data_IF_242992176015
#
_entry.id   IF_242992176015
#
_cell.length_a   1.000
_cell.length_b   1.000
_cell.length_c   1.000
_cell.angle_alpha   90.00
_cell.angle_beta   90.00
_cell.angle_gamma   90.00
#
_symmetry.space_group_name_H-M   'P 1'
#
loop_
_entity.id
_entity.type
_entity.pdbx_description
1 polymer ?
#
# COMPACT_ATOMS: atom_id res chain seq x y z
N UNK A 1 0.66 2.70 -14.22
CA UNK A 1 1.12 2.08 -13.47
C UNK A 1 1.85 0.78 -14.45
N UNK A 2 0.86 0.05 -15.40
CA UNK A 2 1.64 -0.58 -16.24
C UNK A 2 3.28 -0.77 -16.52
N UNK A 3 3.79 0.49 -17.10
CA UNK A 3 5.29 0.75 -17.15
C UNK A 3 5.92 0.38 -16.12
N UNK A 4 5.21 1.12 -14.69
CA UNK A 4 5.97 0.85 -13.42
C UNK A 4 6.23 -1.15 -13.60
N UNK A 5 4.97 -1.62 -13.27
CA UNK A 5 4.91 -3.48 -13.27
C UNK A 5 5.93 -3.89 -13.99
N UNK A 6 6.25 -2.83 -15.29
CA UNK A 6 7.18 -3.60 -16.27
C UNK A 6 8.61 -3.57 -15.78
N UNK A 7 8.69 -2.24 -15.12
CA UNK A 7 10.24 -2.04 -14.53
C UNK A 7 10.44 -3.22 -13.66
N UNK A 8 9.56 -3.14 -12.37
CA UNK A 8 9.63 -3.57 -11.35
C UNK A 8 9.33 -5.29 -11.88
N UNK A 9 9.38 -6.06 -12.68
CA UNK A 9 9.10 -7.52 -13.10
C UNK A 9 10.33 -8.09 -14.02
N UNK A 10 11.16 -6.50 -14.10
CA UNK A 10 12.06 -7.02 -15.52
C UNK A 10 13.69 -6.53 -14.58
N UNK A 11 13.46 -6.55 -13.32
CA UNK A 11 14.96 -5.63 -12.79
C UNK A 11 15.98 -6.98 -12.82
N UNK A 12 17.44 -5.98 -12.46
CA UNK A 12 18.26 -7.68 -12.42
C UNK A 12 18.01 -7.74 -11.00
N UNK A 13 18.40 -9.42 -10.97
CA UNK A 13 19.24 -10.06 -9.74
C UNK A 13 20.28 -9.48 -9.16
N UNK A 14 19.94 -8.76 -7.67
CA UNK A 14 21.02 -7.78 -6.90
C UNK A 14 20.69 -6.33 -7.18
N UNK A 15 19.78 -6.17 -7.45
CA UNK A 15 18.87 -4.45 -7.89
C UNK A 15 19.71 -4.18 -6.54
N UNK A 16 19.18 -4.65 -5.41
CA UNK A 16 19.23 -3.88 -3.70
C UNK A 16 20.59 -4.08 -3.68
N UNK A 17 21.59 -4.17 -4.37
CA UNK A 17 23.13 -4.46 -3.85
C UNK A 17 23.58 -5.89 -3.21
N UNK A 18 22.19 -6.65 -2.74
CA UNK A 18 22.77 -7.72 -2.37
C UNK A 18 21.68 -8.96 -3.07
N UNK A 19 20.77 -9.85 -2.60
CA UNK A 19 20.28 -10.60 -3.52
C UNK A 19 19.18 -10.65 -3.81
N UNK A 20 18.55 -9.39 -4.00
CA UNK A 20 17.64 -9.01 -4.36
C UNK A 20 16.70 -9.39 -5.63
N UNK A 21 15.84 -10.09 -5.83
CA UNK A 21 15.08 -11.16 -7.16
C UNK A 21 14.06 -10.18 -7.37
N UNK A 22 13.66 -10.11 -8.73
CA UNK A 22 12.57 -9.34 -9.69
C UNK A 22 11.17 -9.60 -8.70
N UNK A 23 10.28 -8.47 -9.09
CA UNK A 23 9.11 -8.61 -8.73
C UNK A 23 8.61 -10.41 -9.41
N UNK A 24 7.66 -10.90 -8.53
CA UNK A 24 7.50 -12.22 -9.19
C UNK A 24 5.51 -11.68 -10.47
N UNK A 25 5.73 -12.25 -11.21
CA UNK A 25 4.46 -11.59 -11.94
C UNK A 25 3.03 -11.91 -11.21
N UNK A 26 3.39 -13.09 -10.35
CA UNK A 26 2.05 -13.51 -9.44
C UNK A 26 1.60 -12.22 -8.76
N UNK A 27 2.55 -11.72 -8.04
CA UNK A 27 2.97 -10.49 -7.22
C UNK A 27 2.40 -9.28 -8.13
N UNK A 28 2.47 -8.97 -8.81
CA UNK A 28 2.56 -7.97 -10.23
C UNK A 28 1.58 -7.68 -10.04
N UNK A 29 0.99 -9.07 -10.99
CA UNK A 29 -0.60 -9.31 -11.01
C UNK A 29 -1.73 -8.93 -10.38
N UNK A 30 -1.69 -9.61 -9.43
CA UNK A 30 -2.61 -9.70 -8.20
C UNK A 30 -2.35 -8.30 -7.63
N UNK A 31 -1.50 -7.71 -7.31
CA UNK A 31 -1.42 -6.30 -6.98
C UNK A 31 -2.28 -5.52 -8.18
N UNK A 32 -1.97 -5.66 -9.12
CA UNK A 32 -2.42 -4.28 -10.45
C UNK A 32 -4.09 -4.51 -9.99
N UNK A 33 -4.79 -6.15 -10.10
CA UNK A 33 -6.11 -6.27 -9.96
C UNK A 33 -6.30 -5.67 -8.19
N UNK A 34 -5.74 -5.46 -7.48
CA UNK A 34 -5.98 -5.02 -5.83
C UNK A 34 -6.11 -3.50 -5.96
N UNK A 35 -5.41 -2.82 -6.82
CA UNK A 35 -4.94 -1.69 -6.87
C UNK A 35 -6.58 -0.88 -7.95
N UNK A 36 -6.68 -1.98 -8.74
CA UNK A 36 -8.13 -1.44 -9.53
C UNK A 36 -9.51 -1.89 -8.29
N UNK A 37 -9.76 -2.89 -7.93
CA UNK A 37 -10.42 -2.96 -6.99
C UNK A 37 -10.97 -1.93 -5.42
N UNK A 38 -9.29 -1.56 -5.24
CA UNK A 38 -9.38 -0.24 -4.31
C UNK A 38 -9.30 1.51 -4.81
N UNK A 39 -9.36 1.25 -5.99
CA UNK A 39 -9.36 2.66 -6.99
C UNK A 39 -10.49 3.85 -6.55
N UNK A 40 -10.25 4.58 -6.01
CA UNK A 40 -11.25 5.51 -5.76
C UNK A 40 -10.42 7.08 -6.79
N UNK A 41 -11.57 7.64 -7.18
CA UNK A 41 -11.14 8.66 -8.20
C UNK A 41 -10.46 9.72 -7.48
N UNK A 42 -10.51 10.20 -6.34
CA UNK A 42 -10.10 11.23 -5.50
C UNK A 42 -8.41 11.16 -5.38
N UNK A 43 -8.51 9.80 -4.94
CA UNK A 43 -7.20 9.25 -4.64
C UNK A 43 -5.88 9.06 -5.32
N UNK A 44 -4.58 9.47 -5.58
CA UNK A 44 -3.55 8.72 -6.15
C UNK A 44 -3.25 7.64 -6.18
N UNK A 45 -2.58 7.21 -7.30
CA UNK A 45 -2.67 5.44 -6.77
C UNK A 45 -0.98 5.26 -6.00
N UNK A 46 -1.27 4.61 -5.66
CA UNK A 46 0.13 3.97 -4.83
C UNK A 46 1.37 3.84 -4.96
N UNK A 47 2.31 4.09 -4.46
CA UNK A 47 3.98 4.00 -4.88
C UNK A 47 3.68 2.15 -4.50
N UNK A 48 4.98 2.04 -6.06
CA UNK A 48 4.42 0.60 -5.70
C UNK A 48 6.36 0.18 -5.49
N UNK A 49 6.62 -0.57 -4.34
CA UNK A 49 7.81 -0.56 -3.81
C UNK A 49 8.05 -2.15 -4.23
N UNK A 50 9.25 -2.15 -4.68
CA UNK A 50 9.64 -4.10 -5.29
C UNK A 50 10.22 -4.44 -3.55
N UNK A 51 10.23 -5.47 -2.93
CA UNK A 51 10.50 -6.33 -1.97
C UNK A 51 11.94 -7.20 -2.64
N UNK A 52 13.01 -7.28 -2.09
CA UNK A 52 14.09 -7.97 -2.07
C UNK A 52 13.78 -10.15 -2.42
N UNK A 53 13.05 -10.41 -2.09
CA UNK A 53 12.45 -11.82 -1.58
C UNK A 53 11.39 -11.73 -3.18
N UNK A 54 11.40 -10.47 -4.01
CA UNK A 54 10.20 -11.06 -5.30
C UNK A 54 8.67 -10.70 -5.04
N UNK A 55 8.04 -10.43 -3.80
CA UNK A 55 7.60 -9.56 -3.40
C UNK A 55 7.08 -8.26 -3.81
N UNK A 56 6.04 -7.63 -3.33
CA UNK A 56 5.45 -5.76 -3.44
C UNK A 56 5.01 -5.54 -2.40
N UNK A 57 5.16 -4.14 -2.18
CA UNK A 57 4.43 -3.63 -1.45
C UNK A 57 3.66 -2.24 -2.19
N UNK A 58 2.60 -1.99 -1.50
CA UNK A 58 1.70 -0.81 -2.14
C UNK A 58 1.80 0.25 -1.09
N UNK A 59 2.28 1.30 -1.23
CA UNK A 59 2.30 2.41 0.01
C UNK A 59 1.39 4.13 -0.52
N UNK A 60 1.00 4.15 0.41
CA UNK A 60 -0.24 5.52 0.54
C UNK A 60 0.31 6.60 1.86
N UNK A 61 0.85 7.55 1.34
CA UNK A 61 0.87 8.27 2.69
C UNK A 61 -0.08 9.68 2.44
N UNK A 62 -0.69 9.67 3.17
CA UNK A 62 -2.11 10.78 2.99
C UNK A 62 -3.17 10.84 4.13
N UNK A 63 -3.03 12.47 4.55
CA UNK A 63 -4.09 12.90 5.03
C UNK A 63 -3.91 12.49 6.76
N UNK A 64 -2.36 12.25 7.25
CA UNK A 64 -1.62 11.71 8.59
C UNK A 64 -2.37 10.50 8.41
N UNK A 65 -1.94 9.70 7.60
CA UNK A 65 -2.28 7.98 7.90
C UNK A 65 -1.26 7.81 6.62
N UNK A 66 -0.59 6.16 6.79
CA UNK A 66 0.54 5.89 6.14
C UNK A 66 -0.20 4.68 6.02
N UNK A 67 0.01 3.83 4.63
CA UNK A 67 -1.48 2.84 4.65
C UNK A 67 -0.21 1.60 3.69
N UNK A 68 0.57 1.14 4.38
CA UNK A 68 1.52 -0.15 3.83
C UNK A 68 0.73 -1.64 3.47
N UNK A 69 1.07 -1.63 2.01
CA UNK A 69 0.00 -3.24 1.94
C UNK A 69 0.76 -4.09 0.82
N UNK A 70 1.37 -5.16 2.13
CA UNK A 70 2.39 -6.32 1.46
C UNK A 70 1.65 -7.40 0.36
N UNK A 71 1.92 -7.86 -0.79
CA UNK A 71 1.24 -8.55 -1.54
C UNK A 71 2.27 -9.69 -1.73
N UNK A 72 2.66 -10.48 -0.49
CA UNK A 72 3.05 -11.91 -0.21
C UNK A 72 3.01 -12.91 -1.10
N UNK A 73 1.53 -13.01 -1.94
CA UNK A 73 0.83 -13.55 -2.86
C UNK A 73 -0.40 -13.63 -3.09
N UNK A 74 -1.26 -14.27 -4.20
CA UNK A 74 -2.48 -14.15 -4.54
C UNK A 74 -3.13 -14.50 -3.33
N UNK A 75 -3.88 -13.79 -2.57
CA UNK A 75 -4.46 -13.58 -1.56
C UNK A 75 -4.12 -14.02 -0.08
N UNK A 76 -2.41 -13.83 0.06
CA UNK A 76 -1.62 -13.92 1.09
C UNK A 76 -1.17 -12.35 0.91
N UNK A 77 -1.75 -11.28 2.13
CA UNK A 77 -1.37 -10.12 2.19
C UNK A 77 -1.85 -9.84 3.62
N UNK A 78 -0.63 -9.04 4.11
CA UNK A 78 -0.61 -8.33 5.35
C UNK A 78 -0.62 -6.74 4.75
N UNK A 79 -1.21 -6.03 5.59
CA UNK A 79 -1.28 -4.87 5.57
C UNK A 79 -1.28 -4.20 6.85
N UNK A 80 -0.34 -2.79 6.71
CA UNK A 80 -0.43 -1.56 8.35
C UNK A 80 -1.16 -0.54 8.04
N UNK A 81 -1.67 0.12 8.68
CA UNK A 81 -1.98 1.03 8.83
C UNK A 81 -1.45 2.03 10.26
N UNK A 82 -0.77 3.32 9.89
CA UNK A 82 -0.51 4.05 10.87
C UNK A 82 -1.30 5.21 10.52
N UNK A 83 -1.98 5.97 11.87
CA UNK A 83 -2.77 7.03 12.18
C UNK A 83 -1.46 8.26 13.05
N UNK A 84 -1.08 9.03 12.25
CA UNK A 84 -0.36 10.13 12.83
C UNK A 84 -1.00 11.06 13.33
N UNK A 85 -2.30 11.15 13.50
CA UNK A 85 -3.08 12.12 14.50
C UNK A 85 -3.02 11.32 15.87
N UNK A 86 -3.35 10.63 16.04
CA UNK A 86 -3.41 10.20 17.25
C UNK A 86 -2.59 8.82 17.75
N UNK A 87 -1.40 8.34 16.88
CA UNK A 87 0.03 7.91 16.93
C UNK A 87 -0.64 6.07 17.40
N UNK A 88 -1.84 5.96 16.53
CA UNK A 88 -2.81 4.62 16.61
C UNK A 88 -1.85 3.65 15.05
N UNK A 89 -1.36 2.42 15.63
CA UNK A 89 -1.01 1.39 14.24
C UNK A 89 -1.59 0.19 14.32
N UNK A 90 -2.53 -0.35 13.08
CA UNK A 90 -3.72 -1.71 13.03
C UNK A 90 -2.04 -1.89 11.32
N UNK A 91 -2.70 -3.27 12.00
CA UNK A 91 -2.22 -4.90 11.10
C UNK A 91 -3.36 -5.55 11.44
N UNK A 92 -3.68 -6.46 9.92
CA UNK A 92 -4.64 -7.42 9.42
C UNK A 92 -3.85 -7.84 8.49
N UNK A 93 -4.34 -9.43 8.20
CA UNK A 93 -4.05 -10.47 7.63
C UNK A 93 -5.20 -10.44 6.61
N UNK A 94 -4.53 -10.09 5.72
CA UNK A 94 -5.72 -10.47 4.31
C UNK A 94 -5.89 -11.66 3.46
N UNK A 95 -6.87 -12.76 3.53
CA UNK A 95 -6.87 -13.41 2.06
C UNK A 95 -8.07 -13.15 1.73
N UNK A 96 -9.32 -13.45 1.48
CA UNK A 96 -10.71 -13.45 0.33
C UNK A 96 -11.37 -12.06 1.11
N UNK A 97 -11.49 -11.28 2.26
CA UNK A 97 -12.22 -10.49 2.26
C UNK A 97 -11.51 -8.84 2.70
N UNK A 98 -11.34 -8.06 1.68
CA UNK A 98 -10.82 -6.94 1.52
C UNK A 98 -11.69 -5.57 1.92
N UNK A 99 -12.43 -6.09 2.74
CA UNK A 99 -13.40 -5.23 3.17
C UNK A 99 -12.74 -3.68 4.25
N UNK A 100 -12.04 -4.38 5.19
CA UNK A 100 -11.31 -3.51 5.99
C UNK A 100 -10.23 -2.74 5.74
N UNK A 101 -9.26 -3.41 4.41
CA UNK A 101 -8.23 -2.64 3.60
C UNK A 101 -8.97 -1.69 3.22
N UNK A 102 -10.37 -1.94 2.07
CA UNK A 102 -11.22 -0.80 1.44
C UNK A 102 -11.59 0.53 1.97
N UNK A 103 -12.06 0.00 3.57
CA UNK A 103 -12.38 0.79 4.61
C UNK A 103 -11.23 1.79 4.75
N UNK A 104 -9.68 1.48 5.37
CA UNK A 104 -8.68 2.04 5.49
C UNK A 104 -8.37 3.11 4.11
N UNK A 105 -8.26 2.61 2.73
CA UNK A 105 -7.78 3.03 1.82
C UNK A 105 -9.23 4.67 1.48
N UNK A 106 -10.33 4.18 1.72
CA UNK A 106 -11.33 4.92 1.37
C UNK A 106 -11.27 6.22 2.89
N UNK A 107 -10.56 6.13 3.57
CA UNK A 107 -10.41 6.85 5.03
C UNK A 107 -9.30 8.07 4.39
N UNK A 108 -7.87 7.62 3.70
CA UNK A 108 -7.50 8.69 2.61
C UNK A 108 -7.93 9.25 1.68
N UNK A 109 -8.86 9.13 1.29
CA UNK A 109 -9.99 10.27 0.20
C UNK A 109 -10.74 11.48 1.20
N UNK A 110 -10.93 11.20 2.34
CA UNK A 110 -11.86 11.68 3.20
C UNK A 110 -10.40 12.93 3.93
N UNK A 111 -11.32 14.18 3.08
CA UNK A 111 -10.01 15.49 4.06
C UNK A 111 -10.52 15.28 5.67
N UNK A 112 -9.02 15.55 6.59
CA UNK A 112 -9.51 15.12 8.07
C UNK A 112 -9.21 16.44 8.24
N UNK A 113 -10.60 17.27 8.88
CA UNK A 113 -10.14 19.02 9.70
C UNK A 113 -9.44 18.44 10.78
N UNK A 114 -8.21 19.05 11.17
CA UNK A 114 -7.75 19.15 12.04
C UNK A 114 -8.65 20.51 13.07
N UNK A 115 -9.11 19.82 14.43
CA UNK A 115 -9.81 20.47 14.91
C UNK A 115 -8.89 21.00 15.79
N UNK A 116 -8.74 22.64 15.24
CA UNK A 116 -7.37 23.47 16.32
C UNK A 116 -7.43 23.18 17.50
N UNK A 117 -7.74 22.74 18.72
CA UNK A 117 -8.03 23.41 19.87
C UNK A 117 -8.09 24.96 19.76
N UNK A 118 -8.90 25.58 19.87
CA UNK A 118 -8.98 27.13 20.45
C UNK A 118 -9.27 26.84 22.10
N UNK A 119 -7.63 26.38 22.30
CA UNK A 119 -6.96 26.85 24.05
C UNK A 119 -6.07 28.26 24.24
N UNK A 120 -6.88 29.34 24.14
CA UNK A 120 -6.26 30.32 24.93
C UNK A 120 -6.97 31.88 25.11
N UNK A 121 -7.90 31.80 25.56
CA UNK A 121 -8.76 32.82 25.89
C UNK A 121 -8.08 33.32 27.82
#
# INVERSE_FOLDING_TARGET
LEKQFDVLTSLRRGWDGYAGVPVSFTCAQFAANLIERLYIRSLPAPQLVPMPNGTMRLEWHRNEFDIEVDVLGPYDVVAYRADLLNDSEDEIEIQTDFTELAEWVAALAAERVQLQEVAGG
#
